data_IF_567652278449
#
_entry.id   IF_567652278449
#
_cell.length_a   1.000
_cell.length_b   1.000
_cell.length_c   1.000
_cell.angle_alpha   90.00
_cell.angle_beta   90.00
_cell.angle_gamma   90.00
#
_symmetry.space_group_name_H-M   'P 1'
#
loop_
_entity.id
_entity.type
_entity.pdbx_description
1 polymer ?
#
# COMPACT_ATOMS: atom_id res chain seq x y z
N UNK A 1 -3.13 7.54 14.88
CA UNK A 1 -3.16 6.47 13.55
C UNK A 1 -1.71 5.37 14.13
N UNK A 2 -1.91 4.21 14.73
CA UNK A 2 -1.01 3.22 14.86
C UNK A 2 -0.60 2.89 13.60
N UNK A 3 1.00 3.40 13.52
CA UNK A 3 1.47 2.68 12.04
C UNK A 3 1.40 1.44 12.03
N UNK A 4 1.08 0.04 11.47
CA UNK A 4 1.15 -1.29 11.80
C UNK A 4 2.44 -1.56 11.05
N UNK A 5 3.41 -2.13 11.16
CA UNK A 5 4.81 -2.59 10.61
C UNK A 5 4.52 -3.68 9.32
N UNK A 6 3.79 -4.28 8.98
CA UNK A 6 2.77 -4.86 7.82
C UNK A 6 1.80 -5.49 8.28
N UNK A 7 0.87 -5.98 6.85
CA UNK A 7 -0.22 -7.12 6.87
C UNK A 7 -0.14 -8.37 6.90
N UNK A 8 -0.36 -9.17 7.82
CA UNK A 8 -0.07 -10.62 7.34
C UNK A 8 -0.96 -11.43 7.05
N UNK A 9 -0.77 -12.00 5.88
CA UNK A 9 -2.27 -13.64 6.11
C UNK A 9 -1.76 -14.78 6.58
N UNK A 10 -2.33 -15.26 7.10
CA UNK A 10 -1.98 -16.33 8.20
C UNK A 10 -2.94 -17.36 7.60
N UNK A 11 -2.56 -18.45 7.30
CA UNK A 11 -3.76 -19.14 6.50
C UNK A 11 -3.81 -20.69 7.19
N UNK A 12 -4.20 -21.51 8.23
CA UNK A 12 -4.24 -22.85 9.20
C UNK A 12 -5.72 -23.47 9.19
N UNK A 13 -5.97 -24.78 9.03
CA UNK A 13 -7.19 -24.86 9.20
C UNK A 13 -7.33 -25.03 10.67
N UNK A 14 -6.64 -25.21 11.46
CA UNK A 14 -6.73 -25.11 12.78
C UNK A 14 -7.17 -23.77 13.29
N UNK A 15 -8.26 -23.56 13.91
CA UNK A 15 -8.72 -21.66 14.45
C UNK A 15 -7.81 -21.78 15.53
N UNK A 16 -7.65 -22.88 16.60
CA UNK A 16 -6.49 -22.73 17.77
C UNK A 16 -5.66 -21.87 17.75
N UNK A 17 -4.53 -22.60 16.19
CA UNK A 17 -3.39 -21.76 15.80
C UNK A 17 -3.78 -20.09 15.46
N UNK A 18 -4.75 -20.14 14.24
CA UNK A 18 -4.73 -18.64 13.80
C UNK A 18 -5.03 -17.76 14.78
N UNK A 19 -5.99 -18.27 16.00
CA UNK A 19 -6.26 -16.73 16.93
C UNK A 19 -5.24 -17.02 17.88
N UNK A 20 -4.42 -18.45 18.16
CA UNK A 20 -3.01 -17.56 19.04
C UNK A 20 -1.98 -17.26 18.36
N UNK A 21 -1.75 -17.24 16.86
CA UNK A 21 -0.36 -16.71 16.37
C UNK A 21 -1.13 -15.24 16.00
N UNK A 22 -2.58 -14.87 15.23
CA UNK A 22 -2.96 -13.78 15.22
C UNK A 22 -3.13 -12.83 16.38
N UNK A 23 -3.04 -13.58 17.90
CA UNK A 23 -2.89 -12.37 19.07
C UNK A 23 -1.78 -11.90 19.41
N UNK A 24 -1.02 -13.00 19.06
CA UNK A 24 0.58 -12.80 19.31
C UNK A 24 0.77 -11.61 18.26
N UNK A 25 0.63 -11.86 17.11
CA UNK A 25 1.52 -11.03 16.24
C UNK A 25 1.05 -9.62 16.08
N UNK A 26 -0.63 -9.06 16.30
CA UNK A 26 -0.88 -8.57 17.01
C UNK A 26 -0.48 -7.09 17.73
N UNK A 27 0.19 -8.40 18.88
CA UNK A 27 1.03 -7.49 20.38
C UNK A 27 1.96 -7.34 19.71
N UNK A 28 2.70 -7.39 18.60
CA UNK A 28 4.23 -7.04 18.16
C UNK A 28 3.59 -5.54 16.78
N UNK A 29 2.71 -5.69 17.10
CA UNK A 29 2.45 -4.24 15.69
C UNK A 29 2.34 -4.57 14.13
N UNK A 30 1.63 -6.19 14.32
CA UNK A 30 1.10 -6.55 12.93
C UNK A 30 -0.38 -6.27 12.70
N UNK A 31 -0.62 -5.92 11.53
CA UNK A 31 -2.11 -6.33 11.26
C UNK A 31 -1.92 -7.17 10.46
N UNK A 32 -3.29 -8.23 11.13
CA UNK A 32 -3.48 -9.82 10.85
C UNK A 32 -4.72 -10.20 10.83
N UNK A 33 -4.74 -10.73 9.05
CA UNK A 33 -6.16 -11.52 8.61
C UNK A 33 -5.62 -13.40 8.28
N UNK A 34 -6.80 -13.59 8.75
CA UNK A 34 -6.89 -14.92 9.09
C UNK A 34 -7.82 -15.71 7.75
N UNK A 35 -7.59 -16.84 7.06
CA UNK A 35 -7.67 -17.73 6.76
C UNK A 35 -7.92 -19.01 6.83
N UNK A 36 -9.18 -19.75 7.03
CA UNK A 36 -9.21 -21.01 7.16
C UNK A 36 -8.69 -22.35 5.96
N UNK A 37 -8.46 -21.89 4.97
CA UNK A 37 -7.82 -22.85 3.94
C UNK A 37 -7.91 -21.86 2.60
N UNK A 38 -7.37 -22.42 1.81
CA UNK A 38 -6.42 -22.28 0.62
C UNK A 38 -7.62 -20.90 -0.44
N UNK A 39 -9.05 -21.20 -0.34
CA UNK A 39 -10.15 -20.86 -0.59
C UNK A 39 -10.79 -19.53 -0.10
N UNK A 40 -10.34 -19.44 0.87
CA UNK A 40 -10.68 -18.51 1.98
C UNK A 40 -9.37 -17.69 1.62
N UNK A 41 -8.39 -18.00 1.92
CA UNK A 41 -7.23 -16.55 1.47
C UNK A 41 -7.24 -16.40 0.10
N UNK A 42 -7.54 -16.80 -1.01
CA UNK A 42 -7.64 -16.74 -2.13
C UNK A 42 -8.52 -15.27 -2.37
N UNK A 43 -9.63 -15.61 -1.78
CA UNK A 43 -11.18 -14.81 -1.23
C UNK A 43 -10.55 -13.37 -1.27
N UNK A 44 -9.78 -13.46 0.24
CA UNK A 44 -8.66 -11.79 1.02
C UNK A 44 -7.64 -11.64 0.16
N UNK A 45 -7.36 -12.05 -1.01
CA UNK A 45 -6.22 -11.94 -1.94
C UNK A 45 -6.53 -10.93 -3.33
N UNK A 46 -8.39 -11.26 -3.15
CA UNK A 46 -8.60 -10.16 -4.36
C UNK A 46 -8.98 -8.79 -3.94
N UNK A 47 -8.91 -8.93 -2.77
CA UNK A 47 -9.78 -8.03 -2.07
C UNK A 47 -8.53 -6.69 -1.25
N UNK A 48 -7.52 -7.29 -1.10
CA UNK A 48 -6.27 -6.97 -0.21
C UNK A 48 -5.35 -7.13 -0.64
N UNK A 49 -4.43 -6.48 0.02
CA UNK A 49 -2.56 -6.35 0.08
C UNK A 49 -2.49 -7.02 1.26
N UNK A 50 -1.18 -7.82 0.83
CA UNK A 50 -0.60 -8.59 1.98
C UNK A 50 0.73 -8.27 1.53
N UNK A 51 1.89 -7.53 3.18
CA UNK A 51 3.03 -7.82 3.07
C UNK A 51 3.98 -9.43 2.95
N UNK A 52 3.10 -10.33 3.15
CA UNK A 52 3.84 -11.53 3.50
C UNK A 52 2.70 -12.52 4.40
N UNK A 53 2.79 -13.48 3.76
CA UNK A 53 1.51 -14.82 3.89
C UNK A 53 2.63 -15.66 5.09
N UNK A 54 1.42 -16.45 6.05
CA UNK A 54 2.20 -18.02 6.92
C UNK A 54 1.41 -18.47 6.53
N UNK A 55 1.43 -20.18 5.87
CA UNK A 55 0.78 -20.94 5.02
C UNK A 55 1.31 -22.38 5.67
N UNK A 56 0.02 -22.84 6.10
CA UNK A 56 0.10 -24.12 6.89
C UNK A 56 0.24 -24.89 5.84
N UNK A 57 1.53 -25.97 5.57
CA UNK A 57 1.44 -26.53 4.19
C UNK A 57 0.19 -27.86 4.53
N UNK A 58 0.01 -28.45 5.37
CA UNK A 58 -1.22 -29.70 5.30
C UNK A 58 -2.62 -29.34 6.09
N UNK A 59 -3.14 -28.47 4.57
CA UNK A 59 -4.48 -28.39 4.83
C UNK A 59 -5.45 -28.90 4.04
N UNK A 60 -6.84 -29.08 4.29
CA UNK A 60 -7.83 -30.10 3.80
C UNK A 60 -8.07 -29.12 2.08
N UNK A 61 -8.11 -30.16 1.01
CA UNK A 61 -8.53 -29.43 -0.17
C UNK A 61 -6.96 -29.56 -0.76
N UNK A 62 -6.64 -27.86 -0.99
CA UNK A 62 -5.33 -27.57 -1.43
C UNK A 62 -4.44 -27.01 -0.04
N UNK A 63 -3.53 -28.10 -0.41
CA UNK A 63 -2.66 -27.61 0.57
C UNK A 63 -1.65 -26.38 0.43
N UNK A 64 -0.77 -25.99 1.31
CA UNK A 64 0.49 -24.84 1.38
C UNK A 64 1.15 -24.43 0.22
N UNK A 65 1.46 -25.89 -0.31
CA UNK A 65 2.37 -25.73 -1.37
C UNK A 65 2.28 -25.45 -2.54
N UNK A 66 0.85 -26.26 -2.68
CA UNK A 66 -0.09 -25.79 -3.85
C UNK A 66 -0.59 -24.79 -4.17
N UNK A 67 -0.84 -23.93 -2.89
CA UNK A 67 -1.26 -22.77 -3.09
C UNK A 67 0.05 -21.98 -3.27
N UNK A 68 1.09 -21.94 -2.79
CA UNK A 68 2.43 -20.95 -3.10
C UNK A 68 2.63 -21.58 -4.50
N UNK A 69 2.98 -22.38 -4.88
CA UNK A 69 3.27 -22.46 -6.36
C UNK A 69 2.16 -21.44 -7.26
N UNK A 70 0.85 -22.06 -7.20
CA UNK A 70 -0.55 -21.11 -8.11
C UNK A 70 -0.24 -19.54 -7.88
N UNK A 71 0.60 -19.29 -6.55
CA UNK A 71 0.22 -17.70 -6.51
C UNK A 71 1.74 -16.88 -6.82
N UNK A 72 3.21 -17.63 -7.16
CA UNK A 72 3.89 -17.56 -7.75
C UNK A 72 3.88 -16.98 -8.78
N UNK A 73 2.84 -17.93 -10.08
CA UNK A 73 2.22 -17.51 -11.18
C UNK A 73 1.86 -15.70 -11.07
N UNK A 74 1.46 -15.41 -10.12
CA UNK A 74 0.61 -13.88 -10.50
C UNK A 74 1.19 -13.02 -9.16
N UNK A 75 1.97 -13.52 -8.14
CA UNK A 75 2.75 -12.90 -6.56
C UNK A 75 4.02 -12.91 -6.45
N UNK A 76 4.77 -11.85 -6.13
CA UNK A 76 5.90 -12.11 -5.34
C UNK A 76 5.60 -11.95 -4.17
N UNK A 77 4.47 -12.13 -3.18
CA UNK A 77 4.49 -11.69 -1.84
C UNK A 77 5.28 -12.71 -1.34
N UNK A 78 6.00 -12.60 -0.18
CA UNK A 78 6.39 -13.18 0.86
C UNK A 78 5.69 -14.46 1.24
N UNK A 79 6.38 -15.58 1.19
CA UNK A 79 5.46 -17.24 2.23
C UNK A 79 6.30 -17.85 2.85
N UNK A 80 6.12 -17.82 4.09
CA UNK A 80 6.25 -18.64 5.04
C UNK A 80 5.67 -20.00 5.11
N UNK A 81 6.18 -21.01 5.17
CA UNK A 81 5.49 -22.37 5.42
C UNK A 81 5.75 -22.77 6.71
N UNK A 82 4.57 -23.39 7.02
CA UNK A 82 4.37 -23.61 8.16
C UNK A 82 4.26 -25.43 7.93
N UNK A 83 5.07 -26.55 8.07
CA UNK A 83 5.17 -27.96 8.01
C UNK A 83 5.43 -29.08 9.30
N UNK A 84 4.62 -29.73 9.35
CA UNK A 84 4.99 -30.93 10.39
C UNK A 84 6.42 -30.95 10.86
N UNK A 85 7.14 -31.97 11.61
CA UNK A 85 8.20 -31.62 12.13
C UNK A 85 8.60 -33.33 11.46
N UNK A 86 9.78 -33.34 10.39
CA UNK A 86 9.86 -34.93 9.66
C UNK A 86 10.38 -34.94 8.47
N UNK A 87 9.87 -34.23 7.42
CA UNK A 87 9.93 -34.31 6.48
C UNK A 87 11.07 -33.53 5.41
N UNK A 88 12.28 -33.78 5.35
CA UNK A 88 13.40 -33.39 4.48
C UNK A 88 12.65 -33.13 2.70
N UNK A 89 11.70 -33.81 2.30
CA UNK A 89 11.27 -33.50 1.18
C UNK A 89 10.34 -32.73 0.88
N UNK A 90 9.26 -32.58 2.25
CA UNK A 90 8.21 -31.51 2.16
C UNK A 90 9.02 -29.74 1.98
N UNK A 91 10.01 -29.81 2.71
CA UNK A 91 10.60 -28.05 2.82
C UNK A 91 11.94 -28.39 1.12
N UNK A 92 12.09 -29.24 0.80
CA UNK A 92 12.71 -29.11 -0.91
C UNK A 92 11.48 -28.62 -1.77
N UNK A 93 10.62 -29.48 -1.58
CA UNK A 93 9.24 -29.55 -2.01
C UNK A 93 8.93 -27.74 -2.41
N UNK A 94 8.51 -27.28 -1.04
CA UNK A 94 8.20 -25.81 -0.78
C UNK A 94 9.44 -25.18 -1.25
N UNK A 95 10.35 -25.06 -0.85
CA UNK A 95 11.31 -23.90 -1.62
C UNK A 95 11.00 -24.42 -3.04
N UNK A 96 11.36 -25.19 -4.00
CA UNK A 96 11.10 -25.54 -5.10
C UNK A 96 9.68 -24.69 -5.72
N UNK A 97 8.32 -24.65 -5.39
CA UNK A 97 7.10 -23.81 -5.28
C UNK A 97 7.40 -22.55 -5.21
N UNK A 98 8.33 -21.81 -4.45
CA UNK A 98 8.94 -20.93 -4.29
C UNK A 98 8.38 -19.76 -3.05
N UNK A 99 8.32 -20.82 -1.85
CA UNK A 99 8.55 -20.50 -0.48
C UNK A 99 9.64 -19.68 -0.17
N UNK A 100 9.58 -18.53 0.68
CA UNK A 100 10.66 -17.87 1.41
C UNK A 100 11.45 -18.27 2.26
N UNK A 101 10.80 -19.09 3.02
CA UNK A 101 11.49 -19.30 4.21
C UNK A 101 10.32 -21.25 4.22
N UNK A 102 11.01 -22.10 5.88
CA UNK A 102 9.76 -22.45 6.26
C UNK A 102 9.97 -22.73 8.08
N UNK A 103 9.51 -23.15 8.50
CA UNK A 103 8.99 -23.55 10.02
C UNK A 103 8.58 -24.74 10.04
N UNK A 104 8.60 -25.24 10.58
CA UNK A 104 8.84 -26.86 11.72
C UNK A 104 7.58 -27.06 12.94
N UNK A 105 6.32 -27.44 12.62
CA UNK A 105 6.14 -27.52 13.52
C UNK A 105 6.51 -28.33 14.29
N UNK A 106 6.44 -28.38 15.75
CA UNK A 106 6.22 -27.72 16.88
C UNK A 106 7.11 -26.02 16.73
N UNK A 107 6.84 -25.02 17.06
CA UNK A 107 7.61 -24.14 16.62
C UNK A 107 7.38 -22.98 18.29
N UNK A 108 8.18 -22.61 18.58
CA UNK A 108 8.10 -21.12 19.71
C UNK A 108 7.47 -19.77 18.60
N UNK A 109 6.29 -19.23 19.11
CA UNK A 109 5.49 -18.00 18.38
C UNK A 109 7.05 -16.92 18.37
N UNK A 110 8.22 -16.70 19.22
CA UNK A 110 9.38 -15.80 18.85
C UNK A 110 10.51 -16.39 17.88
N UNK A 111 10.14 -17.65 17.65
CA UNK A 111 10.92 -18.45 16.38
C UNK A 111 10.49 -17.57 15.17
N UNK A 112 8.99 -17.90 14.87
CA UNK A 112 8.20 -17.52 13.85
C UNK A 112 8.34 -15.77 13.54
N UNK A 113 8.30 -14.74 14.75
CA UNK A 113 8.22 -13.42 14.56
C UNK A 113 9.60 -12.98 13.84
N UNK A 114 10.75 -14.14 14.41
CA UNK A 114 11.78 -13.68 13.62
C UNK A 114 12.03 -13.77 12.43
N UNK A 115 11.25 -14.90 12.13
CA UNK A 115 11.64 -15.47 10.49
C UNK A 115 10.70 -14.70 9.85
N UNK A 116 9.74 -13.97 10.21
CA UNK A 116 8.49 -12.94 9.28
C UNK A 116 9.58 -11.23 9.46
N UNK A 117 10.27 -11.19 10.86
CA UNK A 117 11.08 -9.77 10.69
C UNK A 117 12.24 -10.22 9.69
N UNK A 118 12.89 -10.96 9.58
CA UNK A 118 13.97 -11.66 8.25
C UNK A 118 13.53 -11.53 7.22
N UNK A 119 12.58 -12.17 6.73
CA UNK A 119 11.59 -12.18 5.57
C UNK A 119 11.54 -10.65 5.07
N UNK A 120 10.57 -9.75 5.88
CA UNK A 120 10.18 -8.38 5.49
C UNK A 120 11.65 -7.47 5.79
N UNK A 121 12.27 -7.81 6.03
CA UNK A 121 13.82 -7.20 5.93
C UNK A 121 14.81 -7.51 4.96
N UNK A 122 14.57 -8.98 4.16
CA UNK A 122 15.16 -8.80 2.91
C UNK A 122 14.24 -9.00 1.79
N UNK A 123 13.35 -8.53 2.31
CA UNK A 123 12.43 -8.30 0.95
C UNK A 123 12.91 -6.97 0.92
N UNK A 124 13.65 -6.08 -0.19
CA UNK A 124 13.39 -5.14 -0.49
C UNK A 124 12.35 -4.23 0.22
N UNK A 125 12.27 -3.73 1.41
CA UNK A 125 11.35 -2.66 1.56
C UNK A 125 11.19 -1.90 0.27
N UNK A 126 9.59 -2.46 -0.24
CA UNK A 126 9.18 -1.56 -1.30
C UNK A 126 10.38 -0.58 -1.12
N UNK A 127 11.37 -1.02 -2.20
CA UNK A 127 12.18 0.23 -1.78
C UNK A 127 11.73 1.73 -1.68
N UNK A 128 11.89 2.14 -0.78
CA UNK A 128 12.14 3.64 -0.85
C UNK A 128 13.47 3.21 -1.52
N UNK A 129 13.28 2.74 -3.10
CA UNK A 129 14.21 3.41 -3.80
C UNK A 129 14.82 4.48 -3.27
N UNK A 130 15.91 5.01 -3.45
CA UNK A 130 16.37 6.31 -3.57
C UNK A 130 15.50 6.64 -5.18
N UNK A 131 14.44 6.73 -4.95
CA UNK A 131 13.05 7.55 -5.40
C UNK A 131 13.55 8.87 -4.97
N UNK A 132 14.44 9.46 -5.30
CA UNK A 132 14.65 10.76 -5.08
C UNK A 132 13.36 11.20 -5.12
N UNK A 133 13.12 11.86 -3.84
CA UNK A 133 11.79 11.57 -2.85
C UNK A 133 10.57 12.67 -4.23
N UNK A 134 9.58 11.82 -4.77
CA UNK A 134 9.20 12.07 -5.67
C UNK A 134 8.83 13.79 -5.98
N UNK A 135 9.82 14.52 -6.07
CA UNK A 135 9.77 16.12 -6.35
C UNK A 135 9.21 16.27 -7.51
N UNK A 136 7.81 16.92 -7.17
CA UNK A 136 7.02 17.73 -8.73
C UNK A 136 7.84 19.42 -8.45
N UNK A 137 8.73 19.18 -9.51
CA UNK A 137 8.79 20.83 -10.29
C UNK A 137 8.20 21.86 -10.50
N UNK A 138 7.63 22.82 -10.08
CA UNK A 138 6.73 23.90 -10.87
C UNK A 138 7.39 25.38 -10.94
N UNK A 139 8.81 25.28 -11.52
CA UNK A 139 9.67 26.24 -11.92
C UNK A 139 10.34 26.59 -10.26
N UNK A 140 9.98 27.56 -9.75
CA UNK A 140 10.59 28.13 -8.15
C UNK A 140 9.71 27.58 -7.26
N UNK A 141 9.12 26.50 -7.53
CA UNK A 141 7.93 25.70 -6.63
C UNK A 141 8.56 24.58 -6.43
N UNK A 142 8.41 23.25 -5.33
CA UNK A 142 8.84 22.26 -5.26
C UNK A 142 7.57 21.85 -4.61
N UNK A 143 7.09 20.36 -4.76
CA UNK A 143 6.36 19.96 -3.92
C UNK A 143 7.04 18.14 -3.54
N UNK A 144 7.21 18.18 -2.74
CA UNK A 144 7.50 17.08 -2.45
C UNK A 144 6.04 15.59 -1.68
N UNK A 145 6.03 14.74 -2.68
CA UNK A 145 4.46 14.02 -2.75
C UNK A 145 4.72 13.24 -1.81
N UNK A 146 5.52 12.65 -1.11
CA UNK A 146 6.03 11.79 -0.09
C UNK A 146 5.64 12.40 0.98
N UNK A 147 6.01 13.68 1.38
CA UNK A 147 5.81 14.50 2.63
C UNK A 147 4.31 15.55 2.71
N UNK A 148 4.00 15.42 1.08
CA UNK A 148 2.80 16.87 1.45
C UNK A 148 3.00 17.98 1.82
N UNK A 149 5.02 18.52 1.64
CA UNK A 149 5.20 19.68 1.74
C UNK A 149 5.75 20.29 0.59
N UNK A 150 4.83 21.74 0.19
CA UNK A 150 5.06 22.49 -0.94
C UNK A 150 6.10 23.64 -0.31
N UNK A 151 7.16 24.09 -1.40
CA UNK A 151 8.45 24.71 -0.86
C UNK A 151 8.53 25.73 -2.28
N UNK A 152 8.83 26.83 -1.67
CA UNK A 152 9.49 28.08 -2.66
C UNK A 152 10.91 28.08 -2.28
N UNK A 153 12.13 27.95 -2.74
CA UNK A 153 13.49 28.08 -2.18
C UNK A 153 13.11 27.09 -1.42
N UNK A 154 13.56 27.34 0.18
CA UNK A 154 14.12 27.45 1.26
C UNK A 154 12.61 27.50 2.08
N UNK A 155 12.07 28.27 1.93
CA UNK A 155 10.51 28.63 2.19
C UNK A 155 9.41 27.33 1.96
N UNK A 156 9.00 27.05 3.50
CA UNK A 156 7.78 26.43 3.55
C UNK A 156 6.31 26.93 3.13
N UNK A 157 5.74 26.43 2.03
CA UNK A 157 4.55 27.29 1.95
C UNK A 157 3.21 26.40 2.67
N UNK A 158 2.75 27.10 3.60
CA UNK A 158 1.54 25.84 4.23
C UNK A 158 0.54 25.96 3.27
N UNK A 159 0.25 24.81 2.90
CA UNK A 159 -1.43 24.39 2.71
C UNK A 159 -2.25 23.87 3.48
N UNK A 160 -3.57 24.38 3.36
CA UNK A 160 -4.81 23.81 4.15
C UNK A 160 -4.62 22.30 4.04
N UNK A 161 -5.87 21.62 4.95
CA UNK A 161 -6.04 20.61 4.55
C UNK A 161 -6.52 20.10 3.57
N UNK A 162 -7.46 20.94 2.56
CA UNK A 162 -8.31 20.61 1.22
C UNK A 162 -7.06 20.83 0.09
N UNK A 163 -6.69 21.95 0.03
CA UNK A 163 -5.17 22.42 -0.59
C UNK A 163 -4.33 21.14 -0.55
N UNK A 164 -4.05 20.46 0.80
CA UNK A 164 -3.15 19.20 0.48
C UNK A 164 -3.76 18.33 -0.02
N UNK A 165 -4.96 18.05 0.06
CA UNK A 165 -5.65 16.74 -0.38
C UNK A 165 -5.32 16.60 -2.22
N UNK A 166 -6.11 18.33 -2.56
CA UNK A 166 -6.39 18.66 -3.77
C UNK A 166 -4.76 17.92 -4.58
N UNK A 167 -3.51 18.82 -4.36
CA UNK A 167 -2.26 18.69 -4.52
C UNK A 167 -1.76 17.66 -4.59
N UNK A 168 -2.03 16.71 -3.31
CA UNK A 168 -1.54 14.93 -3.41
C UNK A 168 -2.37 14.50 -4.53
N UNK A 169 -3.47 14.59 -5.09
CA UNK A 169 -4.63 13.91 -6.09
C UNK A 169 -3.85 14.55 -7.51
N UNK A 170 -3.41 15.68 -7.76
CA UNK A 170 -3.04 16.34 -8.92
C UNK A 170 -1.65 15.52 -8.87
N UNK A 171 -0.97 15.25 -8.09
CA UNK A 171 0.46 15.27 -8.02
C UNK A 171 0.59 13.46 -8.38
N UNK A 172 -0.66 12.66 -7.85
CA UNK A 172 -0.40 10.87 -8.05
C UNK A 172 -0.42 10.90 -9.56
N UNK A 173 -0.99 12.01 -10.08
CA UNK A 173 -1.47 12.03 -11.83
C UNK A 173 -1.13 12.75 -12.53
N UNK A 174 0.46 13.30 -12.66
CA UNK A 174 0.58 14.49 -13.65
C UNK A 174 0.52 14.21 -14.87
N UNK A 175 -0.37 15.08 -15.26
CA UNK A 175 -0.43 15.85 -17.06
C UNK A 175 -2.18 14.48 -17.39
N UNK A 176 -2.33 14.00 -16.15
CA UNK A 176 -3.93 14.06 -16.38
C UNK A 176 -4.92 14.65 -15.89
N UNK A 177 -6.13 14.59 -17.19
CA UNK A 177 -7.01 15.93 -16.61
C UNK A 177 -8.28 15.31 -15.34
N UNK A 178 -8.20 15.54 -13.85
CA UNK A 178 -8.77 15.18 -13.33
C UNK A 178 -10.27 15.69 -13.38
N UNK A 179 -11.58 15.16 -13.17
CA UNK A 179 -12.78 15.69 -13.36
C UNK A 179 -13.38 16.83 -12.03
N UNK A 180 -14.01 17.52 -12.37
CA UNK A 180 -14.74 18.27 -11.14
C UNK A 180 -15.46 17.38 -10.13
N UNK A 181 -16.18 16.52 -10.66
CA UNK A 181 -17.07 15.51 -9.77
C UNK A 181 -15.91 14.55 -9.30
N UNK A 182 -14.68 14.00 -9.74
CA UNK A 182 -13.66 13.11 -8.97
C UNK A 182 -13.30 14.02 -8.24
N UNK A 183 -13.41 15.71 -8.55
CA UNK A 183 -12.64 16.06 -7.53
C UNK A 183 -13.27 16.79 -6.10
N UNK A 184 -14.42 16.30 -6.04
CA UNK A 184 -15.20 16.44 -5.33
C UNK A 184 -15.38 15.31 -4.26
N UNK A 185 -15.59 14.20 -4.92
CA UNK A 185 -16.03 12.84 -4.47
C UNK A 185 -14.60 12.38 -3.49
N UNK A 186 -13.34 12.83 -3.84
CA UNK A 186 -12.16 12.45 -2.75
C UNK A 186 -12.29 13.52 -1.95
N UNK A 187 -13.01 14.89 -2.02
CA UNK A 187 -12.94 15.99 -1.14
C UNK A 187 -13.86 15.87 0.14
N UNK A 188 -14.72 14.72 -0.12
CA UNK A 188 -15.74 13.98 0.84
C UNK A 188 -16.80 14.62 1.12
N UNK A 189 -17.61 15.14 0.72
CA UNK A 189 -18.61 16.05 0.73
C UNK A 189 -20.33 15.92 0.08
N UNK A 190 -21.09 15.31 0.54
CA UNK A 190 -22.43 15.14 0.23
C UNK A 190 -23.21 15.96 -0.26
N UNK A 191 -22.83 17.55 -1.13
CA UNK A 191 -23.55 18.45 -2.30
C UNK A 191 -22.95 18.93 -3.34
N UNK A 192 -23.80 17.78 -4.32
CA UNK A 192 -22.71 18.33 -5.67
C UNK A 192 -22.46 19.36 -6.41
N UNK A 193 -23.35 20.44 -6.39
CA UNK A 193 -23.60 21.87 -7.21
C UNK A 193 -22.69 22.77 -6.31
N UNK A 194 -23.11 22.88 -4.82
CA UNK A 194 -22.15 24.02 -3.90
C UNK A 194 -20.75 24.18 -4.30
N UNK A 195 -20.50 22.30 -4.41
CA UNK A 195 -19.07 21.96 -4.02
C UNK A 195 -18.02 22.09 -5.72
N UNK A 196 -18.76 21.53 -6.66
CA UNK A 196 -17.82 22.26 -7.79
C UNK A 196 -17.57 23.53 -8.00
N UNK A 197 -18.02 24.67 -7.44
CA UNK A 197 -17.99 25.72 -7.06
C UNK A 197 -16.79 26.15 -5.95
N UNK A 198 -16.81 25.15 -5.23
CA UNK A 198 -15.85 25.12 -3.84
C UNK A 198 -14.40 24.81 -4.25
N UNK A 199 -14.72 23.82 -5.41
CA UNK A 199 -13.55 23.12 -6.36
C UNK A 199 -12.47 24.41 -6.97
N UNK A 200 -13.31 24.75 -7.85
CA UNK A 200 -12.89 26.04 -8.34
C UNK A 200 -12.11 27.01 -7.61
N UNK A 201 -12.82 27.70 -6.11
CA UNK A 201 -11.88 28.06 -5.26
C UNK A 201 -10.88 28.01 -4.65
N UNK A 202 -11.12 26.56 -4.43
CA UNK A 202 -9.84 26.10 -4.07
C UNK A 202 -8.19 25.82 -5.34
N UNK A 203 -8.79 24.95 -6.23
CA UNK A 203 -8.11 25.69 -7.27
C UNK A 203 -7.01 26.76 -7.71
N UNK A 204 -8.38 27.90 -7.56
CA UNK A 204 -8.11 29.49 -7.80
C UNK A 204 -6.87 29.84 -6.44
N UNK A 205 -6.76 29.69 -5.03
CA UNK A 205 -6.06 29.57 -4.14
C UNK A 205 -4.86 28.74 -4.27
N UNK A 206 -5.33 27.30 -4.70
CA UNK A 206 -3.80 26.37 -5.25
C UNK A 206 -2.76 26.96 -5.85
N UNK A 207 -3.52 27.40 -7.40
CA UNK A 207 -2.40 28.72 -8.47
C UNK A 207 -1.53 29.96 -7.58
N UNK A 208 -2.43 30.45 -6.76
CA UNK A 208 -1.79 31.54 -5.97
C UNK A 208 0.02 31.10 -5.01
N UNK A 209 -0.36 29.79 -5.11
CA UNK A 209 0.69 29.00 -4.22
C UNK A 209 1.72 28.64 -5.07
N UNK A 210 1.62 27.86 -6.32
CA UNK A 210 2.15 27.06 -7.17
C UNK A 210 2.71 27.83 -8.43
N UNK A 211 1.88 28.97 -8.97
CA UNK A 211 2.45 29.51 -10.48
C UNK A 211 3.15 30.89 -10.05
N UNK A 212 3.05 31.44 -10.92
CA UNK A 212 4.00 32.73 -10.94
C UNK A 212 3.05 33.90 -11.29
N UNK A 213 2.33 33.39 -12.45
CA UNK A 213 0.95 34.16 -12.65
C UNK A 213 -0.47 33.42 -12.55
N UNK A 214 -0.92 33.20 -11.24
CA UNK A 214 -2.23 33.20 -11.22
C UNK A 214 -3.56 32.77 -12.42
N UNK A 215 -3.58 33.81 -12.99
CA UNK A 215 -4.23 34.21 -14.42
C UNK A 215 -3.92 33.27 -15.30
N UNK A 216 -2.29 33.25 -15.57
CA UNK A 216 -1.79 32.39 -16.67
C UNK A 216 -1.09 31.54 -16.22
N UNK A 217 -2.23 29.84 -15.60
CA UNK A 217 -1.45 29.46 -15.21
C UNK A 217 -0.62 27.98 -15.79
N UNK A 218 0.42 28.13 -15.87
CA UNK A 218 1.78 27.16 -16.67
C UNK A 218 1.51 25.49 -16.05
N UNK A 219 1.08 25.54 -14.79
CA UNK A 219 1.52 23.95 -14.10
C UNK A 219 -0.31 23.55 -13.93
N UNK A 220 -1.00 24.27 -13.20
CA UNK A 220 -2.14 24.23 -12.77
C UNK A 220 -3.13 24.37 -13.81
N UNK A 221 -3.00 23.94 -14.72
CA UNK A 221 -4.00 24.29 -16.24
C UNK A 221 -6.08 23.91 -16.10
N UNK A 222 -6.63 24.42 -16.50
CA UNK A 222 -8.21 23.87 -17.14
C UNK A 222 -8.31 23.86 -18.26
N UNK A 223 -8.74 22.39 -18.21
CA UNK A 223 -8.74 21.68 -19.08
C UNK A 223 -10.36 21.35 -19.56
N UNK A 224 -10.90 22.45 -20.89
CA UNK A 224 -12.10 22.39 -21.37
C UNK A 224 -13.06 21.36 -21.39
N UNK A 225 -14.09 20.71 -20.38
CA UNK A 225 -14.71 19.96 -20.34
C UNK A 225 -14.43 18.53 -19.98
N UNK A 226 -13.62 18.97 -19.41
CA UNK A 226 -12.80 17.64 -18.95
C UNK A 226 -12.52 17.88 -17.22
N UNK A 227 -12.20 19.33 -16.98
CA UNK A 227 -11.59 19.21 -15.78
C UNK A 227 -10.55 20.19 -15.09
N UNK A 228 -9.34 19.75 -14.03
CA UNK A 228 -7.83 20.43 -13.97
C UNK A 228 -6.61 19.12 -14.01
N UNK A 229 -5.47 19.75 -14.46
CA UNK A 229 -4.63 19.21 -15.27
C UNK A 229 -3.50 19.54 -14.18
N UNK A 230 -2.40 18.54 -13.40
CA UNK A 230 -1.25 19.17 -13.17
C UNK A 230 -0.28 18.82 -14.24
N UNK A 231 0.55 19.91 -14.98
CA UNK A 231 1.76 19.60 -15.37
C UNK A 231 2.82 20.12 -14.81
N UNK A 232 4.02 19.21 -14.76
CA UNK A 232 5.15 19.55 -14.53
C UNK A 232 6.24 19.79 -14.87
N UNK A 233 7.54 20.41 -14.66
CA UNK A 233 8.71 20.81 -15.75
C UNK A 233 9.37 19.60 -15.69
#
# INVERSE_FOLDING_TARGET
MTKFAAHLLIVDDDERIRTLLQTFLIRQDFMVSTARDASHARRLLEGLAFDMLVLDVMMPGEDGVSLTRSLRETSQVPILLLTAKGEADERITGLEAGADDYLSKPFEPKELLLRINAILRRMPEPTLSEVAPKILYLGVVRYDVDRGELWRGDTLVRLTATEAQLMQLFASTPGEAVSRLQLVEDLGRDDERAQERAVDVQVTRLRRKIESDPKEPRYLQTVRGAGYMLTTD
#
